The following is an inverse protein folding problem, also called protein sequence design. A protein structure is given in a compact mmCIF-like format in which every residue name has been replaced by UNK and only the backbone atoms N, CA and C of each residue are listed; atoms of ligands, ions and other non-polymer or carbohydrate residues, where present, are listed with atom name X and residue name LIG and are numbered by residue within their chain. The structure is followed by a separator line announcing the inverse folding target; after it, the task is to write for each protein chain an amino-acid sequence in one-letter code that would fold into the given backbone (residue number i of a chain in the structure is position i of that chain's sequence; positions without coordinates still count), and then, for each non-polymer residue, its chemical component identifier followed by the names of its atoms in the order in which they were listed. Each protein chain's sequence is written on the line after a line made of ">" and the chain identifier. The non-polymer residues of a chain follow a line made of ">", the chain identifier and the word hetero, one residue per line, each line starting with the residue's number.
data_IF_133678222559
#
_entry.id   IF_133678222559
#
_cell.length_a   1.000
_cell.length_b   1.000
_cell.length_c   1.000
_cell.angle_alpha   90.00
_cell.angle_beta   90.00
_cell.angle_gamma   90.00
#
_symmetry.space_group_name_H-M   'P 1'
#
loop_
_entity.id
_entity.type
_entity.pdbx_description
1 polymer ?
#
# COMPACT_ATOMS: atom_id res chain seq x y z
N UNK A 1 1.60 -17.07 7.29
CA UNK A 1 2.34 -17.08 6.29
C UNK A 1 3.48 -15.99 5.71
N UNK A 2 4.68 -16.21 6.15
CA UNK A 2 5.61 -14.75 6.63
C UNK A 2 6.06 -14.09 5.41
N UNK A 3 4.99 -14.41 4.45
CA UNK A 3 5.25 -13.52 2.80
C UNK A 3 6.60 -12.50 3.15
N UNK A 4 5.63 -11.32 3.56
CA UNK A 4 6.58 -10.03 3.91
C UNK A 4 7.07 -9.59 5.36
N UNK A 5 7.62 -10.85 6.05
CA UNK A 5 7.85 -11.05 7.23
C UNK A 5 9.40 -9.90 7.11
N UNK A 6 10.53 -10.04 6.35
CA UNK A 6 11.55 -9.42 5.79
C UNK A 6 11.21 -8.32 5.60
N UNK A 7 10.23 -7.85 4.72
CA UNK A 7 9.87 -6.57 4.58
C UNK A 7 9.19 -5.35 5.33
N UNK A 8 8.72 -6.21 6.47
CA UNK A 8 8.30 -5.49 7.30
C UNK A 8 9.23 -5.41 8.60
N UNK A 9 10.19 -5.94 8.95
CA UNK A 9 11.24 -5.67 9.36
C UNK A 9 12.02 -4.67 9.16
N UNK A 10 11.96 -4.67 7.41
CA UNK A 10 13.18 -3.69 7.28
C UNK A 10 11.99 -1.99 7.31
N UNK A 11 10.87 -2.01 7.43
CA UNK A 11 9.91 -1.09 7.02
C UNK A 11 10.05 -0.37 8.49
N UNK A 12 10.00 -1.29 9.56
CA UNK A 12 10.01 -1.07 11.02
C UNK A 12 11.28 -0.37 11.71
N UNK A 13 12.41 -1.24 10.84
CA UNK A 13 13.61 -0.38 10.97
C UNK A 13 13.96 1.04 10.52
N UNK A 14 13.56 0.93 9.06
CA UNK A 14 13.41 2.61 8.47
C UNK A 14 12.69 3.63 9.97
N UNK A 15 11.05 3.04 10.33
CA UNK A 15 9.87 3.90 11.30
C UNK A 15 11.28 4.32 12.43
N UNK A 16 11.44 3.30 12.69
CA UNK A 16 12.48 3.39 14.49
C UNK A 16 13.53 4.34 13.82
N UNK A 17 14.37 4.30 12.87
CA UNK A 17 15.74 5.24 12.63
C UNK A 17 14.85 6.59 12.22
N UNK A 18 13.82 7.45 12.85
CA UNK A 18 13.48 8.27 12.19
C UNK A 18 12.28 8.52 13.63
N UNK A 19 11.96 7.74 14.26
CA UNK A 19 11.55 8.15 15.77
C UNK A 19 11.52 9.15 16.04
N UNK A 20 12.52 9.85 16.34
CA UNK A 20 13.11 10.75 16.91
C UNK A 20 13.28 12.25 16.31
N UNK A 21 12.58 12.24 15.18
CA UNK A 21 12.78 13.41 14.19
C UNK A 21 11.62 14.11 14.77
N UNK A 22 11.34 15.40 14.79
CA UNK A 22 10.39 16.51 15.04
C UNK A 22 8.91 16.44 13.85
N UNK A 23 9.24 16.36 13.11
CA UNK A 23 8.14 15.98 11.67
C UNK A 23 7.82 14.69 11.85
N UNK A 24 8.34 13.46 12.69
CA UNK A 24 7.58 12.49 12.84
C UNK A 24 6.72 12.31 13.83
N UNK A 25 4.75 12.04 13.24
CA UNK A 25 3.81 11.96 14.08
C UNK A 25 3.04 10.77 13.54
N UNK A 26 2.60 10.23 14.86
CA UNK A 26 1.55 8.73 14.95
C UNK A 26 0.51 9.04 15.75
N UNK A 27 -0.69 9.03 14.95
CA UNK A 27 -2.13 9.36 15.58
C UNK A 27 -2.85 7.55 15.65
N UNK A 28 -3.82 7.58 16.54
CA UNK A 28 -5.20 6.51 16.42
C UNK A 28 -5.71 7.03 15.50
N UNK A 29 -6.15 5.87 14.39
CA UNK A 29 -7.96 6.27 13.57
C UNK A 29 -8.70 5.96 14.24
N UNK A 30 -9.09 6.00 15.30
CA UNK A 30 -10.34 6.47 16.28
C UNK A 30 -10.23 7.45 17.08
N UNK A 31 -8.97 8.25 16.87
CA UNK A 31 -9.28 9.69 17.43
C UNK A 31 -8.88 10.62 16.19
N UNK A 32 -8.62 9.98 14.90
CA UNK A 32 -9.28 10.99 13.46
C UNK A 32 -10.07 11.50 13.53
N UNK A 33 -10.78 12.92 13.53
CA UNK A 33 -12.35 12.86 12.85
C UNK A 33 -12.67 12.34 11.30
N UNK A 34 -13.91 12.26 11.64
CA UNK A 34 -14.18 11.75 10.20
C UNK A 34 -14.15 13.01 9.50
N UNK A 35 -13.50 12.88 7.97
CA UNK A 35 -13.50 13.34 6.71
C UNK A 35 -14.91 13.17 5.57
N UNK A 36 -15.34 13.77 5.09
CA UNK A 36 -16.28 13.68 4.47
C UNK A 36 -16.09 13.13 2.98
N UNK A 37 -16.74 11.87 2.76
CA UNK A 37 -16.63 11.54 1.94
C UNK A 37 -17.06 11.66 0.31
N UNK A 38 -16.57 11.80 -0.56
CA UNK A 38 -16.45 12.58 -2.09
C UNK A 38 -17.40 11.47 -2.67
N UNK A 39 -17.94 11.78 -4.03
CA UNK A 39 -18.27 10.67 -5.31
C UNK A 39 -16.86 10.15 -5.74
N UNK A 40 -16.91 9.13 -6.03
CA UNK A 40 -15.88 8.39 -7.07
C UNK A 40 -15.87 9.17 -8.44
N UNK A 41 -16.46 9.69 -8.49
CA UNK A 41 -16.29 10.38 -10.22
C UNK A 41 -15.98 12.18 -9.85
N UNK A 42 -15.75 12.46 -8.53
CA UNK A 42 -14.34 13.78 -8.13
C UNK A 42 -13.53 13.74 -8.55
N UNK A 43 -13.30 14.70 -9.76
CA UNK A 43 -11.72 15.28 -9.99
C UNK A 43 -11.21 16.47 -9.65
N UNK A 44 -10.30 15.81 -9.43
CA UNK A 44 -9.16 17.48 -8.69
C UNK A 44 -8.57 17.99 -10.21
N UNK A 45 -8.96 18.86 -10.78
CA UNK A 45 -8.50 19.50 -11.63
C UNK A 45 -7.16 20.46 -11.44
N UNK A 46 -6.00 20.31 -12.72
CA UNK A 46 -4.75 20.90 -12.14
C UNK A 46 -5.01 22.37 -11.85
N UNK A 47 -5.87 22.90 -12.53
CA UNK A 47 -6.24 24.71 -11.62
C UNK A 47 -6.58 24.68 -10.20
N UNK A 48 -7.21 23.84 -9.97
CA UNK A 48 -8.18 23.54 -8.51
C UNK A 48 -6.82 22.64 -7.47
N UNK A 49 -5.70 22.35 -8.04
CA UNK A 49 -4.66 21.23 -6.84
C UNK A 49 -4.06 22.37 -6.08
N UNK A 50 -3.95 22.06 -5.04
CA UNK A 50 -2.85 22.93 -4.22
C UNK A 50 -1.74 21.95 -3.79
N UNK A 51 -1.78 21.00 -4.01
CA UNK A 51 -0.83 19.63 -3.86
C UNK A 51 -0.72 18.66 -4.43
N UNK A 52 0.45 18.72 -5.03
CA UNK A 52 0.71 16.62 -6.08
C UNK A 52 1.54 16.20 -5.37
N UNK A 53 0.58 14.68 -4.40
CA UNK A 53 1.80 13.75 -3.83
C UNK A 53 2.24 12.74 -4.92
N UNK A 54 3.54 12.71 -4.70
CA UNK A 54 4.34 11.56 -5.71
C UNK A 54 3.94 12.03 -7.53
N UNK A 55 3.98 12.93 -7.89
CA UNK A 55 3.96 13.39 -9.44
C UNK A 55 4.94 12.14 -9.80
N UNK A 56 5.38 12.37 -11.34
CA UNK A 56 6.24 11.89 -12.16
C UNK A 56 7.38 13.02 -12.01
N UNK A 57 7.38 13.88 -11.49
CA UNK A 57 8.54 15.04 -11.49
C UNK A 57 9.16 14.66 -9.57
N UNK A 58 8.83 13.67 -8.85
CA UNK A 58 9.00 13.37 -7.66
C UNK A 58 9.45 12.27 -7.46
N UNK A 59 9.50 11.59 -6.51
CA UNK A 59 9.70 10.09 -5.75
C UNK A 59 8.02 9.84 -4.81
N UNK A 60 7.67 8.58 -5.05
CA UNK A 60 6.44 7.87 -5.22
C UNK A 60 7.08 6.68 -4.65
N UNK A 61 6.25 6.28 -3.82
CA UNK A 61 6.36 4.31 -3.36
C UNK A 61 4.90 4.15 -3.37
N UNK A 62 4.39 3.26 -3.21
CA UNK A 62 3.25 2.81 -2.76
C UNK A 62 2.69 1.46 -2.81
N UNK A 63 2.70 0.60 -1.55
CA UNK A 63 2.59 -0.89 -1.43
C UNK A 63 1.72 -1.38 -0.46
N UNK A 64 1.19 -2.55 -0.55
CA UNK A 64 0.71 -3.42 0.29
C UNK A 64 1.36 -4.41 0.77
N UNK A 65 1.63 -4.49 2.27
CA UNK A 65 2.47 -6.02 2.92
C UNK A 65 1.32 -6.54 3.50
N UNK A 66 1.84 -7.97 4.05
CA UNK A 66 0.66 -8.68 4.95
C UNK A 66 1.42 -9.74 5.87
N UNK A 67 1.38 -10.08 7.03
CA UNK A 67 1.46 -11.10 7.61
C UNK A 67 0.49 -11.56 8.31
N UNK A 68 1.00 -12.69 9.13
CA UNK A 68 0.06 -13.84 10.03
C UNK A 68 0.54 -13.23 11.64
N UNK A 69 1.91 -13.06 11.97
CA UNK A 69 2.21 -12.41 12.79
C UNK A 69 1.14 -10.91 13.78
N UNK A 70 0.75 -11.47 14.75
CA UNK A 70 -0.09 -10.23 15.05
C UNK A 70 0.63 -8.91 15.81
N UNK A 71 1.75 -9.49 16.47
CA UNK A 71 2.77 -8.23 17.15
C UNK A 71 3.25 -7.38 15.76
N UNK A 72 3.54 -7.86 14.44
CA UNK A 72 3.96 -7.22 13.87
C UNK A 72 3.50 -5.92 13.09
N UNK A 73 2.03 -5.89 13.38
CA UNK A 73 1.26 -4.87 13.00
C UNK A 73 0.40 -4.51 14.61
N UNK A 74 0.49 -2.56 14.59
CA UNK A 74 -0.31 -2.26 15.34
C UNK A 74 -1.67 -1.64 14.95
N UNK A 75 -2.43 -2.28 14.96
CA UNK A 75 -3.81 -2.27 14.45
C UNK A 75 -4.31 -0.24 14.61
N UNK A 76 -5.22 0.73 13.81
CA UNK A 76 -5.34 1.48 13.71
C UNK A 76 -4.44 2.18 14.03
N UNK A 77 -2.68 2.43 13.95
CA UNK A 77 -2.05 3.25 13.82
C UNK A 77 -1.79 3.93 12.46
N UNK A 78 -1.53 5.29 12.20
CA UNK A 78 -1.47 6.26 11.34
C UNK A 78 -0.13 7.22 11.67
N UNK A 79 1.25 6.38 10.98
CA UNK A 79 2.47 7.05 11.40
C UNK A 79 2.44 8.53 9.74
N UNK A 80 2.87 9.35 10.20
CA UNK A 80 3.54 10.27 9.30
C UNK A 80 4.50 11.30 9.36
N UNK A 81 5.47 10.49 8.21
CA UNK A 81 7.05 11.01 8.48
C UNK A 81 7.15 12.14 7.37
N UNK A 82 7.38 13.34 7.94
CA UNK A 82 7.73 14.73 7.37
C UNK A 82 6.00 15.59 7.46
N UNK A 83 5.53 16.72 6.72
CA UNK A 83 4.82 17.59 6.93
C UNK A 83 3.45 16.80 6.39
N UNK A 84 2.18 17.23 7.45
CA UNK A 84 1.03 17.18 7.10
C UNK A 84 0.86 17.80 5.80
N UNK A 85 -0.43 18.23 4.90
CA UNK A 85 -1.11 18.76 4.10
C UNK A 85 -1.46 20.35 4.20
N UNK A 86 -1.59 20.32 5.62
CA UNK A 86 -2.22 21.90 6.30
C UNK A 86 -0.86 22.83 6.33
N UNK A 87 0.39 22.13 6.58
CA UNK A 87 1.69 22.61 6.67
C UNK A 87 2.60 22.60 5.48
N UNK A 88 2.24 21.73 4.48
CA UNK A 88 2.59 21.61 3.08
C UNK A 88 2.67 22.97 2.34
N UNK A 89 4.12 23.50 1.97
CA UNK A 89 4.89 24.50 1.90
C UNK A 89 4.81 24.23 -0.01
N UNK A 90 5.21 22.85 -0.06
CA UNK A 90 5.48 22.27 -1.81
C UNK A 90 4.31 22.23 -2.48
N UNK A 91 4.67 22.00 -3.58
CA UNK A 91 3.50 22.34 -4.83
C UNK A 91 3.87 20.49 -5.39
N UNK A 92 4.78 20.35 -5.47
CA UNK A 92 5.27 18.80 -5.31
C UNK A 92 6.11 18.12 -4.54
N UNK A 93 5.39 16.99 -4.14
CA UNK A 93 5.82 16.74 -2.76
C UNK A 93 5.74 15.07 -3.09
N UNK A 94 6.89 14.66 -2.74
CA UNK A 94 7.79 13.21 -2.47
C UNK A 94 6.88 12.31 -1.31
N UNK A 95 6.32 11.40 -2.16
CA UNK A 95 5.32 10.19 -1.86
C UNK A 95 5.24 9.32 -1.14
N UNK A 96 5.21 9.05 -0.18
CA UNK A 96 5.23 7.48 -0.02
C UNK A 96 4.20 7.01 1.49
N UNK A 97 3.36 5.90 0.59
CA UNK A 97 2.31 5.21 1.40
C UNK A 97 2.25 3.60 1.81
N UNK A 98 2.63 2.98 2.60
CA UNK A 98 2.82 1.66 2.98
C UNK A 98 1.55 1.37 3.91
N UNK A 99 1.17 0.35 3.28
CA UNK A 99 0.24 -0.50 4.42
C UNK A 99 0.48 -1.62 5.03
N UNK A 100 0.28 -1.69 6.40
CA UNK A 100 0.68 -3.42 6.73
C UNK A 100 -0.56 -3.84 6.98
N UNK A 101 -0.81 -5.11 7.18
CA UNK A 101 -2.70 -5.61 7.63
C UNK A 101 -1.72 -7.12 8.02
N UNK A 102 -2.36 -7.36 9.26
CA UNK A 102 -2.34 -8.38 9.99
C UNK A 102 -3.75 -9.42 9.57
N UNK A 103 -3.69 -10.68 9.23
CA UNK A 103 -4.44 -11.46 8.49
C UNK A 103 -4.44 -12.16 8.81
N UNK A 104 -5.32 -13.35 8.74
CA UNK A 104 -5.74 -14.67 8.99
C UNK A 104 -6.25 -15.97 8.06
N UNK A 105 -6.01 -16.94 8.38
CA UNK A 105 -6.23 -18.11 6.82
C UNK A 105 -6.19 -17.83 5.69
N UNK A 106 -4.91 -17.37 5.25
CA UNK A 106 -3.96 -16.90 3.70
C UNK A 106 -3.48 -18.87 4.15
N UNK A 107 -4.03 -19.20 2.53
CA UNK A 107 -2.83 -20.13 1.94
C UNK A 107 -3.04 -20.20 0.41
N UNK A 108 -2.25 -21.24 -0.03
CA UNK A 108 -1.85 -21.41 -1.44
C UNK A 108 -3.00 -21.00 -2.76
N UNK A 109 -4.29 -21.29 -2.18
CA UNK A 109 -5.33 -21.54 -2.98
C UNK A 109 -5.69 -19.85 -3.14
N UNK A 110 -5.47 -19.63 -1.81
CA UNK A 110 -6.62 -18.07 -1.60
C UNK A 110 -6.11 -16.91 -1.73
N UNK A 111 -4.46 -17.04 -1.19
CA UNK A 111 -3.75 -16.36 -0.69
C UNK A 111 -3.42 -14.73 -2.35
N UNK A 112 -4.03 -15.23 -3.37
CA UNK A 112 -4.24 -14.34 -4.52
C UNK A 112 -4.80 -13.48 -4.86
N UNK A 113 -6.31 -13.94 -4.73
CA UNK A 113 -7.23 -13.04 -4.29
C UNK A 113 -8.13 -12.46 -3.60
N UNK A 114 -7.58 -12.87 -2.03
CA UNK A 114 -7.46 -12.14 -1.04
C UNK A 114 -6.46 -10.94 -1.01
N UNK A 115 -5.25 -10.91 -1.39
CA UNK A 115 -4.42 -10.20 -1.85
C UNK A 115 -5.21 -9.23 -2.52
N UNK A 116 -5.55 -9.53 -4.08
CA UNK A 116 -6.45 -8.52 -4.81
C UNK A 116 -7.16 -7.61 -4.38
N UNK A 117 -8.38 -8.60 -3.38
CA UNK A 117 -9.15 -7.76 -2.34
C UNK A 117 -8.58 -6.85 -1.67
N UNK A 118 -7.81 -6.88 -1.09
CA UNK A 118 -7.14 -5.82 -0.31
C UNK A 118 -6.37 -4.83 -0.97
N UNK A 119 -5.69 -4.88 -2.26
CA UNK A 119 -4.85 -4.56 -2.85
C UNK A 119 -6.35 -3.11 -3.64
N UNK A 120 -7.21 -3.41 -4.56
CA UNK A 120 -8.67 -2.70 -4.48
C UNK A 120 -8.94 -1.73 -3.35
N UNK A 121 -9.27 -2.52 -2.10
CA UNK A 121 -9.75 -1.47 -1.23
C UNK A 121 -9.01 0.06 -1.32
N UNK A 122 -8.01 0.43 -1.90
CA UNK A 122 -7.86 2.06 -1.62
C UNK A 122 -8.60 2.50 -3.13
N UNK A 123 -9.20 2.04 -4.14
CA UNK A 123 -10.13 2.45 -5.03
C UNK A 123 -11.70 2.67 -4.83
N UNK A 124 -11.93 1.98 -3.43
CA UNK A 124 -13.26 2.73 -2.89
C UNK A 124 -13.47 3.88 -1.74
N UNK A 125 -12.23 4.37 -1.61
CA UNK A 125 -11.70 4.98 -0.74
C UNK A 125 -11.93 6.70 -1.39
N UNK A 126 -12.41 7.49 -1.08
CA UNK A 126 -12.88 9.06 -1.77
C UNK A 126 -12.77 10.17 -0.66
N UNK A 127 -11.82 10.05 -0.05
CA UNK A 127 -11.85 11.89 0.67
C UNK A 127 -11.93 12.58 0.01
N UNK A 128 -13.10 13.48 0.24
CA UNK A 128 -13.74 14.78 -0.39
C UNK A 128 -12.58 15.53 -0.94
N UNK A 129 -12.05 15.83 -1.86
CA UNK A 129 -11.37 16.98 -2.43
C UNK A 129 -9.73 16.25 -2.51
N UNK A 130 -9.76 14.88 -2.07
CA UNK A 130 -8.31 13.99 -3.07
C UNK A 130 -8.49 12.89 -3.73
N UNK A 131 -7.76 13.26 -4.45
CA UNK A 131 -7.96 12.51 -5.93
C UNK A 131 -6.93 11.51 -6.10
N UNK A 132 -6.67 10.28 -6.14
CA UNK A 132 -5.55 9.32 -6.56
C UNK A 132 -5.70 9.29 -8.22
N UNK A 133 -4.82 9.93 -9.06
CA UNK A 133 -4.66 10.34 -10.41
C UNK A 133 -4.04 9.07 -11.17
N UNK A 134 -3.10 8.48 -10.64
CA UNK A 134 -2.47 7.44 -11.26
C UNK A 134 -2.31 6.34 -10.25
N UNK A 135 -2.12 5.05 -10.15
CA UNK A 135 -1.34 4.00 -10.27
C UNK A 135 -0.43 3.50 -11.26
N UNK A 136 0.82 3.26 -10.66
CA UNK A 136 1.16 2.57 -12.10
C UNK A 136 1.78 0.92 -11.28
N UNK A 137 2.13 0.16 -12.32
CA UNK A 137 2.32 -0.95 -12.03
C UNK A 137 4.30 -1.49 -11.23
N UNK A 138 4.76 0.12 -10.94
CA UNK A 138 5.82 0.36 -10.75
C UNK A 138 5.83 0.61 -8.96
N UNK A 139 4.93 0.18 -8.42
CA UNK A 139 4.34 0.45 -6.77
C UNK A 139 4.64 2.74 -6.74
N UNK A 140 3.84 2.66 -7.46
CA UNK A 140 3.78 4.23 -7.34
C UNK A 140 2.22 4.51 -7.38
N UNK A 141 1.90 5.57 -6.76
CA UNK A 141 0.92 6.22 -6.62
C UNK A 141 1.15 8.00 -6.52
N UNK A 142 0.49 8.87 -7.55
CA UNK A 142 -0.03 10.23 -7.81
C UNK A 142 -1.26 10.34 -7.38
N UNK A 143 -1.46 11.50 -6.32
CA UNK A 143 -2.41 12.06 -6.43
C UNK A 143 -2.41 13.58 -5.91
N UNK A 144 -3.75 13.88 -6.09
CA UNK A 144 -3.84 15.20 -5.75
C UNK A 144 -5.09 15.88 -4.41
N UNK A 145 -4.43 16.75 -4.34
CA UNK A 145 -5.15 17.34 -3.09
C UNK A 145 -6.02 19.08 -3.59
N UNK A 146 -7.31 19.29 -3.81
CA UNK A 146 -7.53 20.57 -3.87
C UNK A 146 -7.33 21.84 -2.91
N UNK A 147 -7.56 22.77 -3.39
CA UNK A 147 -7.27 23.74 -2.60
C UNK A 147 -7.84 23.66 -1.82
N UNK A 148 -9.65 24.13 -2.01
CA UNK A 148 -10.75 23.62 -0.81
C UNK A 148 -10.23 22.65 0.43
N UNK A 149 -9.50 21.69 -0.21
CA UNK A 149 -9.48 20.84 1.00
C UNK A 149 -8.42 20.76 1.51
N UNK A 150 -7.20 21.16 1.40
CA UNK A 150 -6.29 22.10 1.52
C UNK A 150 -6.47 23.00 2.96
N UNK A 151 -7.49 24.06 2.43
CA UNK A 151 -7.70 25.19 3.59
C UNK A 151 -9.10 24.58 4.23
N UNK A 152 -9.69 23.24 4.04
CA UNK A 152 -10.15 22.72 5.37
C UNK A 152 -9.79 22.62 6.27
N UNK A 153 -8.45 21.85 6.00
CA UNK A 153 -7.89 21.04 6.67
C UNK A 153 -7.58 19.88 6.86
N UNK A 154 -8.06 19.64 5.70
CA UNK A 154 -7.37 18.08 5.14
C UNK A 154 -6.22 17.47 5.45
N UNK A 155 -5.97 16.31 6.04
CA UNK A 155 -4.93 15.52 6.70
C UNK A 155 -4.50 14.10 6.02
N UNK A 156 -3.34 13.41 5.88
CA UNK A 156 -3.39 12.80 5.48
C UNK A 156 -3.76 11.17 6.45
N UNK A 157 -4.41 11.66 7.57
CA UNK A 157 -4.56 10.64 8.62
C UNK A 157 -5.76 10.47 8.56
N UNK A 158 -6.56 11.14 7.91
CA UNK A 158 -8.17 10.84 7.03
C UNK A 158 -8.14 9.64 5.96
N UNK A 159 -6.89 10.14 5.33
CA UNK A 159 -6.74 8.79 4.12
C UNK A 159 -6.49 7.46 4.90
N UNK A 160 -5.88 7.99 5.91
CA UNK A 160 -5.35 6.49 6.88
C UNK A 160 -6.38 5.83 7.36
N UNK A 161 -6.93 6.28 7.93
CA UNK A 161 -8.50 5.92 8.92
C UNK A 161 -9.26 5.58 7.57
N UNK A 162 -9.58 5.94 6.62
CA UNK A 162 -10.59 5.86 5.43
C UNK A 162 -9.83 4.14 5.33
N UNK A 163 -8.62 4.41 5.23
CA UNK A 163 -7.97 2.93 4.41
C UNK A 163 -8.32 1.39 5.67
N UNK A 164 -7.43 1.95 6.58
CA UNK A 164 -8.06 1.16 7.77
C UNK A 164 -9.19 0.79 8.30
N UNK A 165 -9.87 1.83 7.98
CA UNK A 165 -11.83 1.11 8.18
C UNK A 165 -12.03 0.18 7.07
N UNK A 166 -11.84 0.51 5.93
CA UNK A 166 -11.79 -0.03 4.31
C UNK A 166 -11.28 -1.90 4.80
N UNK A 167 -10.22 -1.90 5.03
CA UNK A 167 -9.18 -2.93 5.19
C UNK A 167 -10.13 -3.74 6.55
N UNK A 168 -10.41 -3.49 7.42
CA UNK A 168 -10.88 -3.30 8.53
C UNK A 168 -12.36 -4.76 8.70
N UNK A 169 -12.96 -3.97 7.25
CA UNK A 169 -14.17 -4.79 6.98
C UNK A 169 -14.02 -6.25 6.58
N UNK A 170 -13.17 -6.75 5.94
CA UNK A 170 -12.60 -8.12 5.45
C UNK A 170 -12.84 -8.66 6.63
N UNK A 171 -13.49 -10.21 6.35
CA UNK A 171 -13.45 -11.03 7.74
C UNK A 171 -11.97 -11.58 8.36
N UNK A 172 -10.93 -11.65 7.32
CA UNK A 172 -9.62 -12.13 7.55
C UNK A 172 -8.99 -11.52 7.70
N UNK A 173 -8.72 -9.92 8.20
CA UNK A 173 -8.19 -8.79 8.72
C UNK A 173 -8.27 -8.84 10.11
N UNK A 174 -7.05 -8.26 10.88
CA UNK A 174 -7.64 -8.48 12.35
C UNK A 174 -6.94 -7.44 12.43
N UNK A 175 -6.03 -6.32 11.95
CA UNK A 175 -4.78 -5.67 12.21
C UNK A 175 -4.65 -4.56 10.66
N UNK A 176 -4.68 -3.15 10.69
CA UNK A 176 -4.71 -2.24 9.54
C UNK A 176 -3.33 -1.48 10.10
N UNK A 177 -2.20 -0.67 9.44
CA UNK A 177 -1.74 0.18 9.90
C UNK A 177 -1.13 1.06 8.46
N UNK A 178 -1.27 2.62 8.79
CA UNK A 178 -0.70 3.40 7.69
C UNK A 178 0.13 4.11 8.04
N UNK A 179 1.75 3.86 6.67
CA UNK A 179 2.63 5.02 7.09
C UNK A 179 2.61 5.98 5.89
N UNK A 180 2.85 7.09 6.03
CA UNK A 180 3.07 8.02 5.06
C UNK A 180 4.15 8.82 5.17
N UNK A 181 5.32 9.10 4.28
CA UNK A 181 6.28 9.62 4.05
C UNK A 181 5.99 10.71 3.00
N UNK A 182 6.11 12.07 3.37
CA UNK A 182 6.32 13.50 2.66
C UNK A 182 7.70 13.84 3.15
N UNK A 183 8.83 13.39 3.86
CA UNK A 183 9.82 14.39 4.57
C UNK A 183 10.66 14.60 3.61
N UNK A 184 11.25 14.14 2.67
CA UNK A 184 11.74 14.15 1.65
C UNK A 184 12.07 13.28 0.18
N UNK A 185 12.65 13.64 -0.91
CA UNK A 185 12.87 12.34 -1.92
C UNK A 185 13.61 11.38 -1.47
N UNK A 186 14.53 11.28 -0.60
CA UNK A 186 15.34 10.43 -0.17
C UNK A 186 14.71 9.40 0.67
N UNK A 187 13.88 10.12 1.63
CA UNK A 187 13.35 9.04 2.16
C UNK A 187 12.12 8.44 1.94
N UNK A 188 11.70 8.57 0.66
CA UNK A 188 10.92 7.77 -0.11
C UNK A 188 11.28 6.65 -0.88
N UNK A 189 12.83 7.36 -0.99
CA UNK A 189 13.56 6.01 -1.80
C UNK A 189 14.32 5.08 -1.02
N UNK A 190 14.42 5.47 -0.06
CA UNK A 190 14.42 4.65 0.69
C UNK A 190 13.97 2.89 0.99
N UNK A 191 12.43 3.81 1.17
CA UNK A 191 11.42 2.99 1.07
C UNK A 191 11.41 2.14 0.12
N UNK A 192 11.47 2.91 -1.56
CA UNK A 192 11.44 2.45 -2.48
C UNK A 192 12.06 1.07 -3.32
N UNK A 193 13.13 1.26 -2.50
CA UNK A 193 13.83 -0.56 -2.80
C UNK A 193 12.91 -1.66 -2.16
N UNK A 194 12.28 -1.61 -0.87
CA UNK A 194 11.58 -1.96 -0.69
C UNK A 194 10.01 -2.45 -1.38
N UNK A 195 10.12 -1.04 -1.58
CA UNK A 195 8.33 -1.60 -2.42
C UNK A 195 8.78 -2.17 -3.77
N UNK A 196 9.86 -1.92 -4.69
CA UNK A 196 10.55 -2.52 -5.92
C UNK A 196 10.80 -4.18 -5.27
N UNK A 197 11.34 -4.99 -3.96
CA UNK A 197 11.34 -6.23 -3.97
C UNK A 197 9.53 -6.44 -3.59
N UNK A 198 8.73 -5.57 -2.88
CA UNK A 198 7.31 -6.41 -2.91
C UNK A 198 6.67 -6.43 -4.05
N UNK A 199 6.89 -5.16 -5.02
CA UNK A 199 6.35 -5.71 -5.87
C UNK A 199 6.37 -6.64 -7.07
N UNK A 200 7.88 -7.30 -7.56
CA UNK A 200 8.61 -8.56 -7.64
C UNK A 200 7.30 -9.49 -7.31
N UNK A 201 7.28 -9.97 -6.14
CA UNK A 201 6.83 -11.01 -5.47
C UNK A 201 5.13 -10.47 -6.02
N UNK A 202 4.82 -9.66 -5.45
CA UNK A 202 2.95 -9.43 -6.14
C UNK A 202 3.09 -9.45 -7.34
N UNK A 203 4.20 -9.52 -8.44
CA UNK A 203 3.82 -9.18 -10.13
C UNK A 203 3.96 -10.88 -10.32
N UNK A 204 5.01 -11.27 -9.69
CA UNK A 204 4.62 -12.73 -9.92
C UNK A 204 4.02 -13.52 -9.50
N UNK A 205 2.98 -13.29 -8.24
CA UNK A 205 1.68 -13.90 -7.75
C UNK A 205 0.49 -13.29 -9.00
N UNK A 206 0.35 -12.21 -9.53
CA UNK A 206 -0.42 -12.08 -10.49
C UNK A 206 -0.10 -12.54 -11.59
N UNK A 207 1.02 -12.89 -12.15
CA UNK A 207 1.05 -13.79 -13.59
C UNK A 207 0.37 -14.99 -13.29
N UNK A 208 1.17 -15.73 -12.06
CA UNK A 208 0.32 -16.59 -11.70
C UNK A 208 -1.13 -17.03 -11.49
N UNK A 209 -1.58 -15.92 -11.33
CA UNK A 209 -3.35 -15.88 -10.81
C UNK A 209 -3.75 -15.53 -12.29
N UNK A 210 -2.99 -14.89 -13.31
CA UNK A 210 -3.68 -14.16 -14.79
C UNK A 210 -3.60 -15.16 -15.51
N UNK A 211 -2.67 -15.86 -15.56
CA UNK A 211 -2.14 -16.59 -16.70
C UNK A 211 -1.97 -18.00 -16.22
N UNK A 212 -2.94 -18.64 -16.74
CA UNK A 212 -3.04 -20.32 -16.62
C UNK A 212 -2.33 -21.53 -17.26
N UNK A 213 -1.72 -20.76 -18.03
CA UNK A 213 -0.37 -21.23 -19.09
C UNK A 213 0.74 -21.17 -18.42
N UNK A 214 0.65 -22.07 -17.27
CA UNK A 214 1.77 -22.20 -16.26
C UNK A 214 3.71 -22.66 -16.94
N UNK A 215 3.75 -22.08 -18.42
CA UNK A 215 4.84 -22.36 -18.82
C UNK A 215 6.14 -21.69 -18.09
N UNK A 216 6.29 -21.55 -16.85
CA UNK A 216 6.55 -21.14 -15.85
C UNK A 216 8.57 -21.03 -16.27
N UNK A 217 8.63 -22.13 -16.79
CA UNK A 217 10.24 -21.99 -17.54
C UNK A 217 10.51 -21.37 -18.46
N UNK A 218 9.26 -20.73 -19.27
CA UNK A 218 9.78 -19.20 -20.30
C UNK A 218 9.28 -17.99 -19.70
N UNK A 219 9.28 -18.18 -18.20
CA UNK A 219 8.67 -16.95 -17.30
C UNK A 219 9.43 -16.57 -16.94
N UNK A 220 9.49 -14.96 -16.51
CA UNK A 220 10.17 -13.56 -16.40
C UNK A 220 10.40 -13.89 -15.02
N UNK A 221 8.99 -13.93 -14.18
CA UNK A 221 9.49 -14.08 -12.52
C UNK A 221 9.95 -15.36 -12.13
N UNK A 222 10.24 -16.65 -12.92
CA UNK A 222 10.95 -17.76 -12.44
C UNK A 222 11.66 -17.53 -11.57
N UNK A 223 13.05 -16.63 -11.60
CA UNK A 223 13.69 -17.01 -10.47
C UNK A 223 13.17 -15.71 -8.81
N UNK A 224 12.17 -14.89 -9.35
CA UNK A 224 11.61 -14.81 -8.04
C UNK A 224 10.68 -16.09 -6.96
N UNK A 225 10.04 -16.37 -8.55
CA UNK A 225 9.17 -17.53 -7.71
C UNK A 225 9.81 -18.56 -7.14
N UNK A 226 11.70 -18.98 -7.15
CA UNK A 226 12.24 -19.63 -6.92
C UNK A 226 12.69 -19.91 -5.81
N UNK A 227 13.02 -18.59 -5.71
CA UNK A 227 13.44 -17.74 -4.28
C UNK A 227 12.65 -17.65 -2.96
N UNK A 228 11.41 -17.32 -3.10
CA UNK A 228 10.69 -17.37 -2.31
C UNK A 228 9.53 -18.72 -1.93
N UNK A 229 9.72 -19.00 -0.84
CA UNK A 229 9.17 -20.30 -0.82
C UNK A 229 7.86 -20.75 -0.99
N UNK A 230 6.72 -19.42 -0.57
CA UNK A 230 5.72 -19.37 -0.72
C UNK A 230 5.47 -18.97 -1.78
N UNK A 231 5.94 -18.95 -2.72
CA UNK A 231 5.46 -18.50 -4.31
C UNK A 231 5.62 -20.09 -5.01
N UNK A 232 6.67 -20.50 -4.30
CA UNK A 232 6.67 -22.15 -5.00
C UNK A 232 5.34 -22.98 -4.19
N UNK A 233 5.44 -22.82 -2.89
CA UNK A 233 3.96 -23.15 -2.64
C UNK A 233 2.74 -23.16 -3.86
N UNK A 234 2.73 -22.31 -3.99
CA UNK A 234 1.31 -21.54 -4.37
C UNK A 234 1.73 -22.13 -6.14
N UNK A 235 2.78 -21.80 -6.56
CA UNK A 235 2.89 -22.59 -8.11
C UNK A 235 2.41 -24.05 -8.30
N UNK A 236 2.97 -24.93 -7.32
CA UNK A 236 2.92 -26.30 -6.94
C UNK A 236 1.45 -26.27 -6.82
N UNK A 237 0.97 -25.66 -6.03
CA UNK A 237 -0.98 -25.94 -6.06
C UNK A 237 -1.51 -25.65 -6.88
N UNK A 238 -1.43 -24.84 -7.94
CA UNK A 238 -1.66 -24.15 -8.71
C UNK A 238 -1.69 -25.06 -9.92
N UNK A 239 -0.28 -25.34 -10.39
CA UNK A 239 0.15 -26.72 -11.15
C UNK A 239 -0.90 -27.79 -10.88
N UNK A 240 -1.29 -28.65 -9.78
CA UNK A 240 -1.77 -30.09 -9.32
C UNK A 240 -3.32 -29.78 -9.60
N UNK A 241 -3.96 -28.86 -9.17
CA UNK A 241 -5.51 -28.08 -9.61
C UNK A 241 -5.69 -28.53 -10.99
N UNK A 242 -4.44 -27.59 -11.56
CA UNK A 242 -4.70 -28.00 -13.05
C UNK A 242 -4.81 -28.83 -13.71
N UNK A 243 -3.78 -30.19 -13.08
CA UNK A 243 -3.42 -31.54 -13.71
C UNK A 243 -5.08 -32.41 -13.02
N UNK A 244 -5.88 -31.79 -12.36
CA UNK A 244 -6.93 -32.51 -11.70
C UNK A 244 -8.01 -32.02 -12.49
N UNK A 245 -8.37 -31.05 -13.10
CA UNK A 245 -9.02 -30.97 -13.83
C UNK A 245 -8.71 -31.05 -15.35
N UNK A 246 -7.77 -31.37 -15.79
CA UNK A 246 -7.54 -31.99 -17.37
C UNK A 246 -7.99 -33.79 -17.69
N UNK A 247 -9.20 -33.57 -17.86
CA UNK A 247 -9.80 -34.79 -18.18
C UNK A 247 -8.89 -35.94 -18.84
#
# INVERSE_FOLDING_TARGET
>A
MGLFDDHIAQIRKFIDSRAQRPDVSVVAADDVPSWPMGDSRSLVLSSDTAVELGSPKTASTAFLVWTDDTEAVSHGRVTRIGPDIPKETRDLVPFGKIVLVNVSGFDEANTYDRFREMEMAKYDIHPAGYMMRAVSQYQREWSRISKKAKTDGFSLSFLGKALIEKLSALPYVHGAEVIFVTSSADDVTALKAVGESVGKITGAMNKMGEEMDLDCDACEYSPVCDSVSELRKMRSAMQQKKTENTP
#
